data_IF_300859383521
#
_entry.id   IF_300859383521
#
_cell.length_a   1.000
_cell.length_b   1.000
_cell.length_c   1.000
_cell.angle_alpha   90.00
_cell.angle_beta   90.00
_cell.angle_gamma   90.00
#
_symmetry.space_group_name_H-M   'P 1'
#
loop_
_entity.id
_entity.type
_entity.pdbx_description
1 polymer ?
#
# COMPACT_ATOMS: atom_id res chain seq x y z
N UNK A 1 8.29 27.85 12.46
CA UNK A 1 7.02 27.36 12.29
C UNK A 1 7.17 26.13 13.71
N UNK A 2 5.86 26.04 14.15
CA UNK A 2 5.56 25.17 15.65
C UNK A 2 6.18 24.08 15.49
N UNK A 3 5.84 23.08 16.74
CA UNK A 3 6.01 21.95 16.75
C UNK A 3 4.85 20.54 16.34
N UNK A 4 3.82 21.54 16.21
CA UNK A 4 2.77 21.03 15.67
C UNK A 4 3.05 20.74 13.85
N UNK A 5 3.21 21.76 13.43
CA UNK A 5 3.66 22.06 11.90
C UNK A 5 4.92 21.34 11.49
N UNK A 6 5.94 21.22 12.52
CA UNK A 6 7.03 20.30 11.98
C UNK A 6 6.36 18.87 11.91
N UNK A 7 5.60 18.64 13.10
CA UNK A 7 5.56 16.91 13.02
C UNK A 7 4.24 16.23 12.21
N UNK A 8 3.66 17.36 11.62
CA UNK A 8 2.08 17.22 10.56
C UNK A 8 3.16 16.94 8.90
N UNK A 9 4.25 18.15 8.75
CA UNK A 9 4.81 17.67 7.63
C UNK A 9 5.96 16.97 7.89
N UNK A 10 6.91 16.69 8.67
CA UNK A 10 7.14 14.80 9.07
C UNK A 10 6.46 13.90 8.97
N UNK A 11 4.58 13.67 9.62
CA UNK A 11 4.12 12.42 8.74
C UNK A 11 3.63 12.94 7.58
N UNK A 12 3.79 13.87 6.67
CA UNK A 12 3.45 13.56 5.04
C UNK A 12 4.17 13.25 4.61
N UNK A 13 5.60 13.54 4.74
CA UNK A 13 6.77 13.47 4.21
C UNK A 13 7.07 11.52 4.30
N UNK A 14 6.51 11.05 5.61
CA UNK A 14 6.23 9.75 5.75
C UNK A 14 5.91 9.21 5.10
N UNK A 15 4.15 9.47 4.81
CA UNK A 15 3.81 9.26 4.17
C UNK A 15 3.57 8.72 3.00
N UNK A 16 4.33 10.08 2.08
CA UNK A 16 4.10 9.87 0.69
C UNK A 16 5.27 8.74 0.20
N UNK A 17 6.37 8.89 1.08
CA UNK A 17 7.58 8.31 0.65
C UNK A 17 7.14 6.01 1.17
N UNK A 18 6.24 6.29 1.83
CA UNK A 18 5.75 4.86 2.67
C UNK A 18 4.53 4.37 0.81
N UNK A 19 3.84 5.05 0.92
CA UNK A 19 3.23 5.24 -0.50
C UNK A 19 3.72 4.51 -2.09
N UNK A 20 4.91 5.40 -2.37
CA UNK A 20 5.94 5.02 -3.28
C UNK A 20 6.94 3.62 -3.32
N UNK A 21 6.74 3.56 -1.55
CA UNK A 21 7.37 1.96 -1.35
C UNK A 21 6.64 1.21 -1.72
N UNK A 22 5.43 1.47 -1.60
CA UNK A 22 4.30 0.38 -1.50
C UNK A 22 4.78 0.18 -2.85
N UNK A 23 4.20 1.17 -4.09
CA UNK A 23 3.73 0.73 -4.88
C UNK A 23 4.94 -0.14 -5.78
N UNK A 24 6.19 -0.07 -5.60
CA UNK A 24 7.27 -0.27 -5.91
C UNK A 24 7.43 -1.86 -5.54
N UNK A 25 6.74 -2.27 -4.66
CA UNK A 25 6.67 -3.25 -4.26
C UNK A 25 5.46 -4.39 -4.07
N UNK A 26 5.10 -3.51 -4.16
CA UNK A 26 2.90 -4.05 -5.15
C UNK A 26 3.61 -4.79 -6.57
N UNK A 27 4.32 -3.91 -7.04
CA UNK A 27 4.76 -4.37 -8.71
C UNK A 27 5.10 -5.25 -8.56
N UNK A 28 6.45 -5.91 -7.67
CA UNK A 28 7.00 -6.58 -7.75
C UNK A 28 6.47 -8.35 -7.28
N UNK A 29 5.21 -7.90 -7.13
CA UNK A 29 4.42 -9.45 -6.28
C UNK A 29 4.03 -9.67 -7.78
N UNK A 30 3.33 -8.68 -8.86
CA UNK A 30 2.71 -9.06 -9.91
C UNK A 30 3.43 -9.75 -11.29
N UNK A 31 2.14 -10.64 -11.91
CA UNK A 31 2.67 -11.08 -12.89
C UNK A 31 3.11 -10.08 -14.60
N UNK A 32 2.72 -8.56 -14.50
CA UNK A 32 2.65 -7.97 -15.51
C UNK A 32 2.98 -7.15 -14.36
N UNK A 33 4.33 -6.46 -14.04
CA UNK A 33 4.75 -5.21 -13.19
C UNK A 33 4.22 -3.96 -14.23
N UNK A 34 4.14 -4.03 -15.24
CA UNK A 34 4.04 -2.67 -15.88
C UNK A 34 2.62 -2.48 -16.12
N UNK A 35 1.42 -3.21 -15.91
CA UNK A 35 0.61 -3.63 -16.29
C UNK A 35 -0.52 -2.71 -15.20
N UNK A 36 0.50 -2.21 -14.09
CA UNK A 36 0.07 -2.14 -12.55
C UNK A 36 -0.83 -0.61 -12.76
N UNK A 37 -2.19 -0.91 -12.12
CA UNK A 37 -3.26 -0.03 -11.77
C UNK A 37 -3.52 0.20 -10.30
N UNK A 38 -3.26 1.23 -9.68
CA UNK A 38 -3.27 1.42 -8.32
C UNK A 38 -4.39 2.39 -7.96
N UNK A 39 -4.92 2.40 -7.57
CA UNK A 39 -6.34 3.19 -6.48
C UNK A 39 -6.68 3.41 -5.21
N UNK A 40 -6.94 4.44 -4.77
CA UNK A 40 -7.15 4.51 -3.21
C UNK A 40 -6.17 4.36 -2.12
N UNK A 41 -4.80 4.64 -3.09
CA UNK A 41 -3.52 4.72 -1.91
C UNK A 41 -3.23 5.38 -1.24
N UNK A 42 -3.57 5.05 0.35
CA UNK A 42 -3.15 5.87 1.62
C UNK A 42 -2.23 5.81 1.90
N UNK A 43 -1.39 6.42 2.80
CA UNK A 43 -0.34 6.64 4.36
C UNK A 43 -1.39 6.14 5.76
N UNK A 44 -1.95 5.61 6.13
CA UNK A 44 -1.74 5.33 7.64
C UNK A 44 -1.01 5.57 8.73
N UNK A 45 -0.97 6.36 10.17
CA UNK A 45 -0.38 6.06 10.87
C UNK A 45 -1.15 4.92 11.45
N UNK A 46 -0.23 3.98 12.51
CA UNK A 46 -0.89 3.03 13.39
C UNK A 46 0.22 3.05 14.40
N UNK A 47 -0.06 3.07 15.93
CA UNK A 47 0.67 3.01 16.68
C UNK A 47 1.63 1.39 17.24
N UNK A 48 1.24 0.75 16.57
CA UNK A 48 1.66 -0.99 16.45
C UNK A 48 2.48 -1.03 15.24
N UNK A 49 2.27 -0.43 13.83
CA UNK A 49 2.90 -0.69 12.72
C UNK A 49 3.86 0.04 12.01
N UNK A 50 3.72 1.46 12.97
CA UNK A 50 3.76 3.04 12.37
C UNK A 50 3.38 3.48 11.12
N UNK A 51 4.24 3.93 10.31
CA UNK A 51 3.21 4.04 8.67
C UNK A 51 3.12 3.07 7.68
N UNK A 52 1.94 2.78 7.29
CA UNK A 52 1.64 1.61 6.71
C UNK A 52 1.05 2.43 5.25
N UNK A 53 0.89 1.82 4.14
CA UNK A 53 0.12 2.51 2.91
C UNK A 53 -0.78 0.79 2.75
N UNK A 54 -1.63 1.41 2.43
CA UNK A 54 -3.28 0.99 2.05
C UNK A 54 -3.57 1.20 0.81
N UNK A 55 -4.09 -0.03 -0.06
CA UNK A 55 -4.38 0.85 -1.38
C UNK A 55 -5.27 -0.53 -1.89
N UNK A 56 -5.52 -0.48 -3.53
CA UNK A 56 -5.99 -1.24 -4.33
C UNK A 56 -4.95 -1.56 -5.53
N UNK A 57 -4.69 -2.50 -6.27
CA UNK A 57 -3.71 -2.96 -7.67
C UNK A 57 -4.69 -4.07 -8.28
N UNK A 58 -4.75 -3.56 -9.52
CA UNK A 58 -5.31 -4.52 -10.60
C UNK A 58 -4.10 -4.44 -11.68
N UNK A 59 -3.97 -5.93 -12.33
CA UNK A 59 -2.68 -5.82 -12.76
C UNK A 59 -3.13 -7.29 -14.16
N UNK A 60 -2.92 -7.02 -15.40
CA UNK A 60 -3.02 -7.96 -16.28
C UNK A 60 -2.53 -9.77 -15.81
N UNK A 61 -3.29 -11.17 -15.54
CA UNK A 61 -2.60 -11.85 -15.48
C UNK A 61 -1.95 -12.43 -16.50
N UNK A 62 -1.44 -13.58 -16.88
CA UNK A 62 -1.11 -14.58 -17.85
C UNK A 62 -1.65 -15.19 -18.78
N UNK A 63 -2.71 -14.53 -19.12
CA UNK A 63 -4.12 -14.19 -19.82
C UNK A 63 -3.87 -13.23 -20.70
N UNK A 64 -3.39 -11.96 -20.06
CA UNK A 64 -3.00 -10.64 -20.41
C UNK A 64 -4.42 -10.33 -20.15
N UNK A 65 -5.36 -10.17 -19.26
CA UNK A 65 -6.94 -9.91 -19.28
C UNK A 65 -6.36 -9.58 -17.37
N UNK A 66 -7.12 -8.32 -17.28
CA UNK A 66 -7.42 -7.89 -16.09
C UNK A 66 -8.94 -8.53 -15.51
N UNK A 67 -8.22 -8.96 -13.85
CA UNK A 67 -9.27 -9.42 -13.28
C UNK A 67 -9.88 -8.79 -12.05
N UNK A 68 -9.75 -7.26 -12.00
CA UNK A 68 -10.25 -6.84 -11.05
C UNK A 68 -9.55 -5.81 -9.92
N UNK A 69 -9.73 -4.84 -9.05
CA UNK A 69 -8.79 -4.52 -8.55
C UNK A 69 -9.02 -5.60 -6.89
N UNK A 70 -7.57 -5.40 -6.00
CA UNK A 70 -7.59 -6.21 -5.15
C UNK A 70 -6.51 -5.41 -3.84
N UNK A 71 -6.90 -6.03 -2.93
CA UNK A 71 -6.56 -4.84 -1.54
C UNK A 71 -5.18 -5.14 -1.61
N UNK A 72 -4.29 -4.31 -0.89
CA UNK A 72 -3.02 -4.79 -0.25
C UNK A 72 -2.71 -4.00 0.63
N UNK A 73 -1.94 -4.05 1.66
CA UNK A 73 -1.25 -3.20 2.35
C UNK A 73 0.66 -3.49 2.64
N UNK A 74 1.08 -2.63 2.78
CA UNK A 74 2.37 -2.34 2.93
C UNK A 74 3.27 -1.33 4.05
N UNK A 75 3.51 -2.56 5.00
CA UNK A 75 4.61 -1.64 6.39
C UNK A 75 5.73 -2.90 6.85
N UNK A 76 6.46 -2.32 7.30
CA UNK A 76 7.67 -3.33 7.61
C UNK A 76 8.84 -3.84 6.69
N UNK A 77 8.33 -3.03 5.49
CA UNK A 77 9.26 -3.31 3.98
C UNK A 77 8.07 -4.89 3.39
N UNK A 78 6.89 -5.36 3.73
CA UNK A 78 6.54 -6.66 3.56
C UNK A 78 5.22 -5.81 2.58
N UNK A 79 4.88 -6.48 1.41
CA UNK A 79 3.54 -6.62 1.12
C UNK A 79 2.40 -7.73 1.58
N UNK A 80 1.11 -7.78 1.96
CA UNK A 80 0.21 -8.50 1.91
C UNK A 80 -0.94 -8.48 1.40
N UNK A 81 -1.08 -9.16 0.20
CA UNK A 81 -1.81 -8.87 -1.68
C UNK A 81 -3.23 -9.95 -1.09
N UNK A 82 -4.31 -9.44 -1.37
CA UNK A 82 -5.55 -10.47 -2.16
C UNK A 82 -4.96 -11.18 -2.67
N UNK A 83 -5.58 -12.27 -2.62
CA UNK A 83 -5.76 -13.88 -2.98
C UNK A 83 -3.72 -14.14 -2.75
N UNK A 84 -2.78 -13.62 -2.79
CA UNK A 84 -1.85 -14.39 -2.24
C UNK A 84 -1.92 -14.90 -0.87
N UNK A 85 -2.44 -13.41 -0.14
CA UNK A 85 -2.02 -13.56 1.30
C UNK A 85 -3.90 -13.15 2.30
N UNK A 86 -3.40 -13.74 3.38
CA UNK A 86 -4.66 -13.64 4.32
C UNK A 86 -4.72 -11.60 4.47
N UNK A 87 -5.27 -10.84 3.88
CA UNK A 87 -5.10 -9.56 3.66
C UNK A 87 -6.02 -9.07 4.55
N UNK A 88 -7.25 -9.72 4.98
CA UNK A 88 -8.16 -9.45 5.62
C UNK A 88 -7.77 -8.50 7.40
N UNK A 89 -6.78 -8.75 7.69
CA UNK A 89 -7.04 -8.76 9.43
C UNK A 89 -5.52 -7.57 9.21
N UNK A 90 -4.61 -7.53 8.46
CA UNK A 90 -4.06 -6.27 8.46
C UNK A 90 -4.31 -5.24 8.08
N UNK A 91 -5.87 -5.59 6.92
CA UNK A 91 -6.64 -4.46 6.39
C UNK A 91 -7.25 -3.61 7.39
N UNK A 92 -8.18 -4.50 8.59
CA UNK A 92 -8.89 -4.07 9.46
C UNK A 92 -8.48 -3.30 10.90
N UNK A 93 -7.00 -3.68 11.07
CA UNK A 93 -6.33 -3.28 11.91
C UNK A 93 -5.64 -1.84 11.49
N UNK A 94 -4.98 -1.96 10.10
CA UNK A 94 -4.34 -0.64 9.31
C UNK A 94 -4.89 0.37 8.61
N UNK A 95 -5.86 -0.50 7.93
CA UNK A 95 -6.64 0.50 6.48
C UNK A 95 -7.85 1.28 6.85
N UNK A 96 -8.45 0.49 7.95
CA UNK A 96 -10.32 1.51 8.27
C UNK A 96 -10.06 2.11 9.33
#
# INVERSE_FOLDING_TARGET
>A
MSVAEKKAQQEKWFGTETIIAAERAVRRELKDPDSAEFKDVRANYTEEFGVVACGRVNAKNELGGYTGFRRFVFGDGRVILERRDNVSDAWSGACL
#
